data_IF_563497754872
#
_entry.id   IF_563497754872
#
_cell.length_a   1.000
_cell.length_b   1.000
_cell.length_c   1.000
_cell.angle_alpha   90.00
_cell.angle_beta   90.00
_cell.angle_gamma   90.00
#
_symmetry.space_group_name_H-M   'P 1'
#
loop_
_entity.id
_entity.type
_entity.pdbx_description
1 polymer ?
#
# COMPACT_ATOMS: atom_id res chain seq x y z
N UNK A 1 -3.46 3.46 -24.13
CA UNK A 1 -4.98 3.47 -22.98
C UNK A 1 -4.20 3.41 -21.24
N UNK A 2 -4.23 4.59 -20.54
CA UNK A 2 -3.70 3.52 -19.26
C UNK A 2 -4.61 2.74 -18.19
N UNK A 3 -3.19 2.25 -17.56
CA UNK A 3 -3.77 1.35 -16.49
C UNK A 3 -4.72 1.66 -15.42
N UNK A 4 -5.35 0.42 -14.91
CA UNK A 4 -6.12 1.02 -13.65
C UNK A 4 -5.06 0.59 -12.51
N UNK A 5 -4.92 1.25 -11.68
CA UNK A 5 -4.12 0.47 -10.49
C UNK A 5 -4.63 0.76 -9.27
N UNK A 6 -6.09 0.99 -8.87
CA UNK A 6 -7.23 1.05 -7.98
C UNK A 6 -8.42 1.31 -8.18
N UNK A 7 -8.94 1.29 -7.25
CA UNK A 7 -10.74 1.49 -7.49
C UNK A 7 -11.23 1.75 -6.36
N UNK A 8 -11.55 2.85 -5.44
CA UNK A 8 -12.46 2.69 -3.98
C UNK A 8 -13.85 3.78 -3.73
N UNK A 9 -14.97 3.79 -3.37
CA UNK A 9 -15.35 4.39 -1.97
C UNK A 9 -15.14 4.63 -1.18
N UNK A 10 -14.06 6.46 -1.38
CA UNK A 10 -13.80 6.85 0.33
C UNK A 10 -14.87 7.48 0.79
N UNK A 11 -14.76 7.00 2.52
CA UNK A 11 -15.19 7.89 3.49
C UNK A 11 -15.07 9.58 3.43
N UNK A 12 -16.22 10.18 3.82
CA UNK A 12 -15.78 11.49 3.68
C UNK A 12 -14.73 11.84 4.88
N UNK A 13 -13.74 13.33 4.46
CA UNK A 13 -13.25 13.93 5.75
C UNK A 13 -11.85 13.17 5.77
N UNK A 14 -10.96 13.44 6.30
CA UNK A 14 -9.79 12.92 7.00
C UNK A 14 -9.21 11.04 6.61
N UNK A 15 -10.53 10.81 7.31
CA UNK A 15 -9.84 9.04 6.75
C UNK A 15 -9.99 8.75 5.23
N UNK A 16 -10.81 9.69 4.79
CA UNK A 16 -11.01 9.22 3.30
C UNK A 16 -9.67 9.74 2.65
N UNK A 17 -9.18 10.49 3.11
CA UNK A 17 -7.80 11.19 2.22
C UNK A 17 -6.75 10.71 3.03
N UNK A 18 -6.62 10.02 4.01
CA UNK A 18 -5.76 9.07 4.56
C UNK A 18 -6.28 7.76 3.30
N UNK A 19 -6.73 7.02 3.34
CA UNK A 19 -7.08 6.10 2.68
C UNK A 19 -6.58 5.88 1.13
N UNK A 20 -7.05 7.32 0.43
CA UNK A 20 -6.56 7.88 -0.97
C UNK A 20 -5.40 7.77 -0.81
N UNK A 21 -4.65 8.16 0.09
CA UNK A 21 -2.88 8.23 -0.21
C UNK A 21 -2.25 7.30 0.21
N UNK A 22 -2.56 6.30 1.66
CA UNK A 22 -2.09 4.69 0.87
C UNK A 22 -2.72 3.96 0.15
N UNK A 23 -3.43 4.08 -0.97
CA UNK A 23 -3.83 3.46 -2.22
C UNK A 23 -2.98 3.83 -2.99
N UNK A 24 -2.52 5.17 -3.29
CA UNK A 24 -1.65 5.71 -3.87
C UNK A 24 0.00 5.23 -3.70
N UNK A 25 0.28 5.00 -2.37
CA UNK A 25 1.68 4.81 -1.99
C UNK A 25 1.84 3.20 -2.37
N UNK A 26 0.64 2.78 -2.54
CA UNK A 26 1.34 1.06 -2.74
C UNK A 26 1.68 0.71 -3.78
N UNK A 27 1.29 1.36 -5.00
CA UNK A 27 1.54 0.98 -6.40
C UNK A 27 2.89 1.70 -6.76
N UNK A 28 3.59 2.73 -5.86
CA UNK A 28 5.00 3.56 -5.88
C UNK A 28 5.80 2.98 -5.51
N UNK A 29 6.17 2.16 -4.65
CA UNK A 29 6.43 0.82 -4.20
C UNK A 29 7.75 2.08 -2.95
N UNK A 30 8.74 1.35 -3.04
CA UNK A 30 10.06 2.25 -2.42
C UNK A 30 10.82 3.04 -3.25
N UNK A 31 10.45 3.02 -4.36
CA UNK A 31 11.71 3.56 -5.69
C UNK A 31 10.94 4.93 -5.90
N UNK A 32 10.79 5.93 -4.74
CA UNK A 32 10.11 7.14 -5.28
C UNK A 32 11.25 8.07 -4.54
N UNK A 33 11.95 8.82 -5.66
CA UNK A 33 12.57 10.52 -6.17
C UNK A 33 11.44 10.89 -5.15
N UNK A 34 11.87 11.72 -3.68
CA UNK A 34 11.18 12.60 -2.93
C UNK A 34 10.20 13.42 -3.43
N UNK A 35 10.39 13.97 -4.63
CA UNK A 35 9.59 15.10 -5.37
C UNK A 35 8.64 14.54 -6.26
N UNK A 36 8.66 13.14 -6.47
CA UNK A 36 7.26 12.94 -7.61
C UNK A 36 6.11 12.67 -7.36
N UNK A 37 5.40 13.96 -7.77
CA UNK A 37 4.50 15.08 -7.77
C UNK A 37 3.32 13.90 -8.48
N UNK A 38 2.44 13.68 -7.54
CA UNK A 38 1.21 13.19 -8.07
C UNK A 38 -0.11 14.32 -8.57
N UNK A 39 -0.68 14.03 -9.94
CA UNK A 39 -1.56 14.95 -10.19
C UNK A 39 -2.80 14.29 -10.40
N UNK A 40 -4.06 15.18 -9.84
CA UNK A 40 -5.16 14.34 -9.36
C UNK A 40 -6.06 15.26 -10.48
N UNK A 41 -7.18 14.53 -11.14
CA UNK A 41 -8.27 15.67 -11.94
C UNK A 41 -9.57 15.21 -11.09
N UNK A 42 -10.52 16.06 -10.64
CA UNK A 42 -11.30 16.22 -10.35
C UNK A 42 -12.36 17.10 -10.59
N UNK A 43 -13.55 16.96 -10.37
CA UNK A 43 -14.65 17.34 -11.54
C UNK A 43 -14.84 18.95 -10.48
N UNK A 44 -14.55 19.30 -9.54
CA UNK A 44 -14.85 20.10 -8.52
C UNK A 44 -13.78 21.17 -7.96
N UNK A 45 -13.79 22.09 -8.49
CA UNK A 45 -12.56 23.47 -7.61
C UNK A 45 -12.81 23.81 -6.62
N UNK A 46 -13.73 23.34 -5.38
CA UNK A 46 -13.91 23.68 -4.55
C UNK A 46 -14.58 22.77 -3.24
N UNK A 47 -14.44 22.72 -1.96
CA UNK A 47 -14.96 21.59 -1.07
C UNK A 47 -13.65 21.15 -0.22
N UNK A 48 -13.47 20.54 1.04
CA UNK A 48 -12.97 19.65 1.89
C UNK A 48 -11.92 19.25 1.62
N UNK A 49 -12.37 18.40 0.38
CA UNK A 49 -11.57 17.51 -0.66
C UNK A 49 -10.29 18.40 -1.26
N UNK A 50 -10.62 19.44 -2.11
CA UNK A 50 -10.01 20.21 -2.41
C UNK A 50 -9.08 20.44 -2.23
N UNK A 51 -9.46 21.45 -0.67
CA UNK A 51 -7.87 22.04 0.22
C UNK A 51 -7.37 20.76 1.39
N UNK A 52 -8.10 19.68 1.63
CA UNK A 52 -7.80 18.26 2.01
C UNK A 52 -6.00 18.15 0.98
N UNK A 53 -6.16 17.71 -0.55
CA UNK A 53 -5.23 17.37 -1.70
C UNK A 53 -4.03 18.39 -1.54
N UNK A 54 -4.49 19.62 -1.90
CA UNK A 54 -3.81 20.79 -2.03
C UNK A 54 -2.92 20.52 -0.95
N UNK A 55 -3.55 20.50 0.24
CA UNK A 55 -2.48 21.01 1.73
C UNK A 55 -1.68 19.55 1.91
N UNK A 56 -2.23 18.58 0.97
CA UNK A 56 -1.32 17.06 1.28
C UNK A 56 -0.06 17.20 0.05
N UNK A 57 -0.07 18.62 -0.78
CA UNK A 57 0.83 18.29 -1.64
C UNK A 57 0.87 17.69 -3.19
N UNK A 58 -0.63 17.40 -3.41
CA UNK A 58 -1.27 17.07 -4.64
C UNK A 58 -1.19 18.31 -5.77
N UNK A 59 -1.13 17.98 -7.00
CA UNK A 59 -1.23 18.69 -8.04
C UNK A 59 -3.02 18.62 -8.51
N UNK A 60 -3.50 19.82 -7.97
CA UNK A 60 -5.04 19.66 -8.04
C UNK A 60 -5.43 19.97 -9.87
N UNK A 61 -6.05 19.27 -10.20
CA UNK A 61 -6.46 19.90 -11.91
C UNK A 61 -8.39 19.96 -11.79
N UNK A 62 -9.03 20.86 -11.51
CA UNK A 62 -10.53 21.15 -12.04
C UNK A 62 -10.71 20.78 -13.36
N UNK A 63 -11.73 19.57 -13.65
CA UNK A 63 -11.99 19.01 -14.53
C UNK A 63 -13.13 19.36 -14.88
N UNK A 64 -13.33 20.77 -15.96
CA UNK A 64 -15.17 20.79 -16.64
C UNK A 64 -16.03 19.41 -16.84
N UNK A 65 -16.87 19.60 -16.22
CA UNK A 65 -17.90 17.97 -16.30
C UNK A 65 -18.33 17.99 -17.94
N UNK A 66 -18.68 18.73 -18.54
CA UNK A 66 -18.95 19.32 -19.66
C UNK A 66 -17.45 19.00 -21.04
N UNK A 67 -16.21 19.23 -20.47
CA UNK A 67 -15.15 19.10 -21.19
C UNK A 67 -14.99 17.41 -21.24
N UNK A 68 -15.64 16.70 -19.73
CA UNK A 68 -15.57 15.16 -19.76
C UNK A 68 -16.56 14.43 -20.88
N UNK A 69 -17.67 15.11 -20.76
CA UNK A 69 -18.82 14.90 -21.80
C UNK A 69 -18.62 14.84 -23.28
N UNK A 70 -17.64 16.35 -23.83
CA UNK A 70 -17.10 16.46 -25.19
C UNK A 70 -16.27 15.63 -25.40
N UNK A 71 -15.27 14.97 -24.34
CA UNK A 71 -14.45 13.98 -24.27
C UNK A 71 -14.92 12.31 -24.99
N UNK A 72 -15.76 12.73 -24.21
CA UNK A 72 -16.49 10.82 -24.17
C UNK A 72 -17.00 10.54 -25.32
N UNK A 73 -17.41 11.95 -25.96
CA UNK A 73 -18.33 11.57 -27.23
C UNK A 73 -17.24 11.38 -28.36
N UNK A 74 -15.68 11.58 -27.86
CA UNK A 74 -14.90 11.41 -29.05
C UNK A 74 -14.16 9.74 -28.74
N UNK A 75 -14.74 8.73 -27.76
CA UNK A 75 -14.32 7.67 -27.51
C UNK A 75 -15.53 6.45 -27.51
N UNK A 76 -16.18 7.41 -27.30
CA UNK A 76 -17.75 5.69 -27.20
C UNK A 76 -18.90 6.82 -27.67
N UNK A 77 -19.42 5.40 -28.58
CA UNK A 77 -20.73 5.88 -29.64
C UNK A 77 -21.97 5.72 -28.90
N UNK A 78 -22.06 4.75 -27.68
CA UNK A 78 -23.03 4.05 -26.84
C UNK A 78 -23.01 5.25 -25.50
N UNK A 79 -24.57 5.94 -25.43
CA UNK A 79 -24.84 7.05 -24.46
C UNK A 79 -25.15 6.73 -22.87
N UNK A 80 -24.70 5.13 -22.44
CA UNK A 80 -24.87 4.40 -21.25
C UNK A 80 -23.43 4.97 -20.69
N UNK A 81 -24.03 5.39 -19.31
CA UNK A 81 -23.39 6.77 -18.45
C UNK A 81 -23.22 5.13 -17.36
N UNK A 82 -21.64 5.37 -16.89
CA UNK A 82 -20.97 4.82 -15.80
C UNK A 82 -20.48 5.39 -15.36
N UNK A 83 -19.88 4.99 -13.96
CA UNK A 83 -19.17 6.11 -13.03
C UNK A 83 -17.87 5.84 -13.48
N UNK A 84 -17.59 4.43 -13.94
CA UNK A 84 -16.18 3.67 -13.91
C UNK A 84 -15.78 4.41 -15.18
N UNK A 85 -16.60 4.21 -16.18
CA UNK A 85 -16.10 4.88 -17.42
C UNK A 85 -15.97 6.11 -17.57
N UNK A 86 -16.97 7.32 -16.45
CA UNK A 86 -16.58 8.72 -16.22
C UNK A 86 -15.31 9.09 -15.46
N UNK A 87 -15.20 7.89 -14.15
CA UNK A 87 -13.48 7.99 -14.01
C UNK A 87 -12.38 7.94 -14.93
N UNK A 88 -12.51 6.41 -15.98
CA UNK A 88 -11.50 6.53 -16.97
C UNK A 88 -11.21 7.44 -17.63
N UNK A 89 -12.38 7.82 -18.47
CA UNK A 89 -12.87 8.97 -19.35
C UNK A 89 -11.68 10.51 -18.77
N UNK A 90 -11.87 10.52 -17.37
CA UNK A 90 -10.97 11.63 -16.65
C UNK A 90 -9.02 11.27 -16.47
N UNK A 91 -9.21 9.80 -15.78
CA UNK A 91 -7.65 9.65 -15.89
C UNK A 91 -6.79 9.63 -17.26
N UNK A 92 -7.84 9.40 -18.18
CA UNK A 92 -7.26 9.30 -19.39
C UNK A 92 -7.41 10.67 -20.45
N UNK A 93 -8.02 11.37 -19.67
CA UNK A 93 -7.74 12.85 -20.46
C UNK A 93 -6.85 13.46 -19.19
N UNK A 94 -6.61 13.47 -18.09
CA UNK A 94 -5.24 14.03 -17.16
C UNK A 94 -3.94 13.22 -18.03
N UNK A 95 -3.85 12.09 -18.65
CA UNK A 95 -3.11 11.87 -18.94
C UNK A 95 -2.29 12.20 -20.24
N UNK A 96 -3.54 12.35 -21.18
CA UNK A 96 -2.99 13.25 -22.71
C UNK A 96 -3.13 14.53 -22.67
N UNK A 97 -3.70 15.36 -21.80
CA UNK A 97 -4.40 16.56 -22.19
C UNK A 97 -4.36 17.41 -20.89
N UNK A 98 -3.50 16.87 -19.93
CA UNK A 98 -3.13 18.04 -18.86
C UNK A 98 -2.21 18.93 -18.80
N UNK A 99 -1.68 19.00 -20.16
CA UNK A 99 -0.88 20.55 -20.49
C UNK A 99 -1.90 21.33 -21.53
N UNK A 100 -3.23 21.12 -21.51
CA UNK A 100 -4.49 21.82 -21.55
C UNK A 100 -5.56 22.30 -20.30
N UNK A 101 -5.20 21.68 -19.40
CA UNK A 101 -5.60 21.78 -17.92
C UNK A 101 -4.82 22.89 -17.15
N UNK A 102 -6.00 23.77 -16.42
CA UNK A 102 -5.20 24.84 -15.26
C UNK A 102 -5.38 24.29 -14.02
N UNK A 103 -4.02 24.07 -13.56
CA UNK A 103 -3.84 23.78 -12.11
C UNK A 103 -4.92 24.77 -11.09
N UNK A 104 -5.08 24.10 -9.56
CA UNK A 104 -5.92 25.02 -8.53
C UNK A 104 -4.51 25.58 -8.05
N UNK A 105 -4.74 27.08 -8.04
CA UNK A 105 -3.91 28.18 -7.55
C UNK A 105 -4.27 27.48 -5.74
N UNK A 106 -3.69 28.59 -5.18
CA UNK A 106 -2.55 28.00 -3.67
C UNK A 106 -2.31 28.87 -2.80
N UNK A 107 -2.48 30.26 -2.50
CA UNK A 107 -2.27 31.12 -2.30
C UNK A 107 -2.78 31.98 -0.49
N UNK A 108 -3.04 31.40 -0.12
CA UNK A 108 -3.37 31.54 1.14
C UNK A 108 -2.34 31.19 2.26
N UNK A 109 -1.56 32.09 3.17
CA UNK A 109 -1.06 31.86 4.05
C UNK A 109 -1.53 31.13 5.48
N UNK A 110 -2.60 30.71 5.85
CA UNK A 110 -3.22 29.90 6.71
C UNK A 110 -3.23 28.78 5.94
N UNK A 111 -3.39 28.18 4.89
CA UNK A 111 -3.29 27.39 4.35
C UNK A 111 -1.89 26.69 3.98
N UNK A 112 -0.91 27.58 4.10
CA UNK A 112 0.62 26.87 4.50
C UNK A 112 0.72 26.13 5.72
N UNK A 113 0.40 26.84 6.62
CA UNK A 113 0.33 26.09 7.74
C UNK A 113 0.09 24.78 8.10
N UNK A 114 -1.28 24.82 7.66
CA UNK A 114 -2.11 23.72 7.22
C UNK A 114 -1.69 22.68 6.14
N UNK A 115 -0.69 22.99 5.32
CA UNK A 115 0.23 22.43 4.59
C UNK A 115 1.30 21.51 5.56
N UNK A 116 1.70 22.21 6.10
CA UNK A 116 2.83 21.59 6.57
C UNK A 116 2.56 20.47 7.27
N UNK A 117 1.29 20.28 8.11
CA UNK A 117 0.95 19.35 9.22
C UNK A 117 0.32 18.46 8.54
N UNK A 118 -0.48 18.56 7.57
CA UNK A 118 -1.33 17.72 6.58
C UNK A 118 0.16 16.70 5.68
N UNK A 119 1.22 17.77 5.21
CA UNK A 119 2.50 16.92 4.85
C UNK A 119 3.36 15.93 5.57
N UNK A 120 3.39 16.62 6.65
CA UNK A 120 3.72 15.44 7.95
C UNK A 120 3.42 14.17 7.48
N UNK A 121 1.89 14.58 8.47
CA UNK A 121 0.74 13.14 8.54
C UNK A 121 0.60 12.06 7.41
N UNK A 122 1.10 12.98 5.92
CA UNK A 122 0.58 12.55 4.84
C UNK A 122 1.83 11.00 4.68
N UNK A 123 3.44 11.97 5.14
CA UNK A 123 4.17 10.93 5.43
C UNK A 123 4.73 9.70 5.87
N UNK A 124 4.15 10.06 7.08
CA UNK A 124 4.06 9.06 8.04
C UNK A 124 2.93 7.42 8.26
N UNK A 125 2.45 8.78 6.62
CA UNK A 125 0.83 7.22 6.35
C UNK A 125 1.85 6.40 5.38
N UNK A 126 2.51 7.02 4.42
CA UNK A 126 3.80 6.31 3.50
C UNK A 126 4.17 5.46 3.88
N UNK A 127 5.29 6.05 5.00
CA UNK A 127 6.07 5.18 5.92
C UNK A 127 5.39 4.10 5.96
N UNK A 128 4.39 4.04 6.72
CA UNK A 128 3.54 2.83 7.11
C UNK A 128 3.18 2.22 6.59
N UNK A 129 2.37 2.59 5.00
CA UNK A 129 2.43 1.68 3.60
C UNK A 129 3.93 1.19 3.62
N UNK A 130 5.37 1.59 3.32
CA UNK A 130 6.55 1.42 3.14
C UNK A 130 7.07 0.34 4.03
N UNK A 131 6.70 0.52 5.60
CA UNK A 131 6.88 -0.22 6.15
C UNK A 131 6.02 -2.22 6.49
N UNK A 132 4.68 -1.76 6.15
CA UNK A 132 3.82 -2.73 5.89
C UNK A 132 4.30 -3.75 4.63
N UNK A 133 4.98 -3.43 3.17
CA UNK A 133 5.06 -3.95 2.15
C UNK A 133 6.96 -5.02 2.73
N UNK A 134 7.28 -3.93 3.30
CA UNK A 134 9.19 -4.71 3.61
C UNK A 134 8.84 -5.47 4.16
N UNK A 135 7.85 -5.68 5.67
CA UNK A 135 7.47 -7.27 6.73
C UNK A 135 6.60 -7.79 5.48
N UNK A 136 5.62 -7.37 4.82
CA UNK A 136 5.70 -8.77 3.74
C UNK A 136 6.61 -9.46 3.27
N UNK A 137 7.17 -8.11 2.12
CA UNK A 137 7.98 -9.28 1.79
C UNK A 137 9.26 -9.84 3.02
N UNK A 138 9.63 -9.85 3.34
CA UNK A 138 10.19 -10.32 4.22
C UNK A 138 9.86 -12.02 5.24
N UNK A 139 8.28 -11.38 5.66
CA UNK A 139 7.42 -12.97 6.19
C UNK A 139 7.32 -13.55 4.55
N UNK A 140 6.99 -13.49 3.19
CA UNK A 140 7.05 -13.87 1.96
C UNK A 140 7.95 -14.81 1.82
N UNK A 141 9.45 -14.39 1.86
CA UNK A 141 10.85 -15.01 1.78
C UNK A 141 11.29 -15.65 2.80
N UNK A 142 11.12 -15.22 4.45
CA UNK A 142 11.53 -16.58 5.07
C UNK A 142 10.48 -17.02 6.56
N UNK A 143 9.26 -16.25 6.16
CA UNK A 143 8.18 -16.85 7.32
C UNK A 143 6.92 -16.98 6.49
N UNK A 144 6.37 -17.57 5.56
CA UNK A 144 5.64 -17.59 4.99
C UNK A 144 4.11 -18.27 5.62
N UNK A 145 4.55 -19.06 6.58
CA UNK A 145 3.10 -19.13 7.46
C UNK A 145 2.43 -18.17 7.99
N UNK A 146 2.95 -17.25 8.51
CA UNK A 146 2.42 -16.05 9.00
C UNK A 146 1.71 -15.02 8.08
N UNK A 147 1.99 -15.35 6.44
CA UNK A 147 0.99 -14.40 5.67
C UNK A 147 -0.35 -15.54 5.46
N UNK A 148 0.06 -16.72 6.25
CA UNK A 148 -1.64 -17.28 5.68
C UNK A 148 -2.41 -17.28 7.38
N UNK A 149 -1.54 -17.19 8.52
CA UNK A 149 -2.18 -17.09 9.47
C UNK A 149 -2.56 -16.00 9.88
N UNK A 150 -2.21 -14.90 9.55
CA UNK A 150 -2.97 -13.03 9.86
C UNK A 150 -3.10 -13.02 8.44
N UNK A 151 -4.31 -12.26 8.51
CA UNK A 151 -5.11 -11.23 7.32
C UNK A 151 -4.60 -9.84 7.58
N UNK A 152 -4.70 -9.26 8.69
CA UNK A 152 -3.81 -8.17 8.77
C UNK A 152 -2.28 -7.91 9.43
N UNK A 153 -1.59 -7.69 8.86
CA UNK A 153 -0.36 -7.17 9.59
C UNK A 153 -0.46 -6.49 10.10
N UNK A 154 -1.10 -5.09 10.13
CA UNK A 154 -0.70 -4.21 11.08
C UNK A 154 -1.98 -4.41 12.07
N UNK A 155 -2.77 -5.25 12.61
CA UNK A 155 -3.33 -5.28 13.69
C UNK A 155 -2.92 -5.73 14.49
N UNK A 156 -2.93 -5.48 15.95
CA UNK A 156 -2.60 -5.31 17.03
C UNK A 156 -1.89 -6.88 17.79
N UNK A 157 -3.18 -7.41 17.49
CA UNK A 157 -2.56 -9.17 17.97
C UNK A 157 -1.54 -9.72 16.84
N UNK A 158 -1.39 -9.24 15.57
CA UNK A 158 -0.49 -9.93 15.07
C UNK A 158 0.66 -9.37 15.08
N UNK A 159 0.67 -7.74 15.33
CA UNK A 159 2.12 -7.33 15.63
C UNK A 159 2.94 -8.00 16.99
N UNK A 160 1.91 -8.05 17.89
CA UNK A 160 2.08 -8.78 19.09
C UNK A 160 2.63 -9.84 19.03
N UNK A 161 1.93 -10.59 18.51
CA UNK A 161 2.78 -12.41 18.18
C UNK A 161 3.42 -12.77 17.28
N UNK A 162 4.11 -11.61 16.34
CA UNK A 162 4.88 -11.38 15.27
C UNK A 162 6.09 -10.91 16.11
N UNK A 163 6.14 -10.00 17.13
CA UNK A 163 7.01 -9.64 18.19
C UNK A 163 7.50 -10.50 19.12
N UNK A 164 6.58 -11.32 19.52
CA UNK A 164 7.19 -11.85 20.54
C UNK A 164 7.40 -13.75 19.77
N UNK A 165 7.25 -13.93 18.40
CA UNK A 165 8.01 -15.09 17.76
C UNK A 165 7.80 -14.77 16.33
N UNK A 166 9.08 -13.94 15.68
CA UNK A 166 9.31 -13.41 14.45
C UNK A 166 9.69 -14.59 13.40
N UNK A 167 9.81 -15.77 13.96
CA UNK A 167 10.76 -17.14 12.72
C UNK A 167 9.25 -17.89 13.11
N UNK A 168 9.55 -19.02 12.05
CA UNK A 168 8.91 -20.40 12.03
C UNK A 168 8.88 -21.23 12.98
N UNK A 169 10.11 -21.36 13.94
CA UNK A 169 10.37 -22.13 14.86
C UNK A 169 9.92 -22.14 15.99
N UNK A 170 9.51 -20.24 16.48
CA UNK A 170 8.94 -19.68 17.70
C UNK A 170 7.86 -19.63 17.69
N UNK A 171 7.47 -19.47 16.10
CA UNK A 171 5.76 -19.32 15.95
C UNK A 171 4.97 -20.51 15.93
N UNK A 172 5.81 -21.94 15.73
CA UNK A 172 4.72 -23.47 15.95
C UNK A 172 5.03 -23.41 17.43
N UNK A 173 5.99 -23.01 18.38
CA UNK A 173 5.71 -23.28 19.38
C UNK A 173 4.89 -22.17 20.55
N UNK A 174 3.72 -21.37 19.82
CA UNK A 174 3.39 -20.78 20.38
C UNK A 174 2.15 -21.61 20.67
N UNK A 175 2.00 -20.98 22.22
CA UNK A 175 0.49 -21.87 22.70
C UNK A 175 -0.77 -21.69 22.24
N UNK A 176 -2.35 -22.01 21.94
CA UNK A 176 -3.36 -21.55 21.90
C UNK A 176 -3.77 -20.79 22.93
N UNK A 177 -3.48 -20.62 23.95
CA UNK A 177 -3.86 -19.92 25.58
C UNK A 177 -2.81 -18.70 24.73
N UNK A 178 -1.82 -18.44 24.70
CA UNK A 178 -1.01 -17.49 24.46
C UNK A 178 -1.30 -16.26 22.96
N UNK A 179 -2.07 -17.40 22.27
CA UNK A 179 -2.87 -16.72 20.80
C UNK A 179 -3.89 -16.35 21.11
N UNK A 180 -4.81 -16.90 21.85
CA UNK A 180 -6.35 -16.34 22.38
C UNK A 180 -6.12 -15.30 23.49
N UNK A 181 -4.80 -15.13 24.11
CA UNK A 181 -4.82 -14.02 25.07
C UNK A 181 -4.19 -12.61 24.02
N UNK A 182 -3.58 -12.60 23.04
CA UNK A 182 -3.54 -11.89 22.14
C UNK A 182 -4.96 -11.23 21.53
N UNK A 183 -5.12 -12.31 21.05
CA UNK A 183 -6.71 -11.98 20.33
C UNK A 183 -7.77 -11.16 21.38
N UNK A 184 -7.70 -11.30 22.54
CA UNK A 184 -8.56 -11.13 23.58
C UNK A 184 -8.05 -10.07 23.83
N UNK A 185 -6.98 -9.50 23.84
CA UNK A 185 -6.07 -8.12 24.05
C UNK A 185 -6.54 -7.31 23.11
N UNK A 186 -6.33 -7.55 21.84
CA UNK A 186 -7.10 -7.00 20.50
C UNK A 186 -8.87 -6.72 20.16
N UNK A 187 -9.46 -7.07 21.70
CA UNK A 187 -11.13 -7.20 21.31
C UNK A 187 -11.34 -8.06 20.27
N UNK A 188 -10.92 -8.81 19.50
CA UNK A 188 -11.47 -10.02 19.14
C UNK A 188 -12.89 -10.95 19.46
N UNK A 189 -13.70 -10.92 18.57
CA UNK A 189 -14.69 -12.04 18.41
C UNK A 189 -14.13 -13.43 18.15
N UNK A 190 -15.22 -14.43 18.88
CA UNK A 190 -14.48 -15.77 18.03
C UNK A 190 -13.04 -16.14 19.02
N UNK A 191 -12.28 -15.29 19.57
CA UNK A 191 -10.69 -15.38 20.05
C UNK A 191 -10.43 -16.91 19.78
N UNK A 192 -11.25 -17.67 20.32
CA UNK A 192 -10.85 -19.09 20.53
C UNK A 192 -10.81 -19.70 19.25
N UNK A 193 -12.13 -19.52 18.56
CA UNK A 193 -11.95 -20.61 16.98
C UNK A 193 -10.82 -20.14 16.43
N UNK A 194 -10.45 -19.08 16.32
CA UNK A 194 -9.70 -18.03 15.66
C UNK A 194 -8.03 -18.33 15.26
N UNK A 195 -8.18 -18.62 17.39
CA UNK A 195 -6.31 -18.89 17.64
C UNK A 195 -6.20 -20.72 17.41
N UNK A 196 -7.43 -21.53 17.27
CA UNK A 196 -7.29 -22.37 16.28
C UNK A 196 -6.80 -22.55 15.27
N UNK A 197 -7.43 -21.78 14.48
CA UNK A 197 -6.95 -21.91 12.88
C UNK A 197 -5.35 -20.80 12.54
N UNK A 198 -5.48 -19.92 13.39
CA UNK A 198 -3.50 -20.04 13.56
C UNK A 198 -2.97 -20.28 13.77
N UNK A 199 -3.16 -21.65 14.29
CA UNK A 199 -2.16 -22.74 15.40
C UNK A 199 -1.98 -23.42 14.44
N UNK A 200 -2.85 -23.93 13.24
CA UNK A 200 -2.79 -24.69 12.57
C UNK A 200 -2.00 -24.12 11.44
N UNK A 201 -2.21 -23.09 10.63
CA UNK A 201 -1.57 -22.17 9.74
C UNK A 201 -0.57 -22.31 9.86
N UNK A 202 0.15 -21.56 11.79
CA UNK A 202 1.47 -21.69 12.08
C UNK A 202 2.04 -23.24 11.60
N UNK A 203 1.33 -23.79 12.14
CA UNK A 203 2.13 -25.44 12.48
C UNK A 203 2.46 -25.95 10.81
N UNK A 204 1.54 -25.84 9.97
CA UNK A 204 1.59 -26.06 8.28
C UNK A 204 2.72 -26.42 7.92
N UNK A 205 2.87 -27.46 6.86
CA UNK A 205 4.09 -27.48 6.10
C UNK A 205 4.30 -26.33 5.48
N UNK A 206 5.70 -25.43 5.28
CA UNK A 206 5.78 -24.71 3.79
C UNK A 206 7.14 -24.59 3.68
N UNK A 207 7.51 -24.30 2.05
CA UNK A 207 8.96 -24.42 1.99
C UNK A 207 8.96 -22.98 2.78
N UNK A 208 10.19 -22.98 3.44
CA UNK A 208 10.59 -22.01 4.08
C UNK A 208 12.37 -22.85 4.12
N UNK A 209 13.19 -21.55 4.41
CA UNK A 209 14.63 -21.90 4.28
C UNK A 209 14.99 -22.41 6.16
N UNK A 210 15.90 -23.27 5.91
CA UNK A 210 16.25 -23.62 7.59
C UNK A 210 16.30 -22.10 8.42
N UNK A 211 16.35 -22.82 9.48
CA UNK A 211 15.96 -22.05 10.57
C UNK A 211 17.16 -20.39 10.57
N UNK A 212 17.22 -19.44 10.60
CA UNK A 212 18.50 -18.41 11.29
C UNK A 212 18.29 -18.83 12.67
N UNK A 213 19.99 -19.30 12.91
CA UNK A 213 20.58 -18.90 14.31
C UNK A 213 19.99 -17.50 15.40
N UNK A 214 19.35 -17.29 15.86
CA UNK A 214 19.30 -16.60 17.52
C UNK A 214 20.50 -15.86 17.38
N UNK A 215 20.60 -14.63 16.47
CA UNK A 215 21.85 -13.77 16.78
C UNK A 215 22.47 -13.40 15.36
N UNK A 216 22.14 -13.55 14.50
CA UNK A 216 22.87 -12.96 13.09
C UNK A 216 21.82 -12.20 11.93
N UNK A 217 22.14 -10.69 12.51
CA UNK A 217 21.37 -9.66 11.61
C UNK A 217 21.77 -10.10 10.48
N UNK A 218 20.77 -10.01 9.27
CA UNK A 218 20.98 -9.83 7.94
C UNK A 218 22.41 -8.85 7.77
N UNK A 219 23.50 -9.72 7.30
CA UNK A 219 24.86 -8.93 6.79
C UNK A 219 24.63 -8.12 6.02
N UNK A 220 24.94 -6.70 6.15
CA UNK A 220 24.83 -5.91 4.63
C UNK A 220 25.30 -6.20 3.64
N UNK A 221 24.40 -5.93 2.62
CA UNK A 221 24.95 -6.35 1.43
C UNK A 221 26.09 -4.73 1.05
N UNK A 222 27.61 -5.34 1.31
CA UNK A 222 28.97 -4.61 0.92
C UNK A 222 28.80 -4.47 -0.72
N UNK A 223 28.67 -3.37 -0.91
CA UNK A 223 29.56 -3.04 -2.16
C UNK A 223 30.60 -3.05 -2.22
N UNK A 224 30.77 -4.14 -2.78
CA UNK A 224 32.36 -4.91 -3.16
C UNK A 224 32.32 -5.13 -4.79
N UNK A 225 32.70 -4.46 -5.40
CA UNK A 225 33.61 -4.47 -6.85
C UNK A 225 34.31 -5.42 -6.59
N UNK A 226 34.89 -6.26 -7.17
CA UNK A 226 35.33 -7.82 -7.04
C UNK A 226 35.60 -8.66 -8.02
N UNK A 227 35.58 -8.98 -9.23
CA UNK A 227 35.92 -9.24 -10.75
C UNK A 227 36.76 -11.02 -10.34
N UNK A 228 36.16 -11.98 -9.95
CA UNK A 228 36.74 -13.13 -10.64
C UNK A 228 35.91 -14.28 -10.73
N UNK A 229 35.94 -15.36 -11.69
CA UNK A 229 35.74 -16.65 -11.52
C UNK A 229 34.75 -17.74 -11.19
N UNK A 230 34.05 -18.58 -12.50
CA UNK A 230 34.46 -20.07 -12.24
C UNK A 230 32.98 -20.81 -11.69
N UNK A 231 32.44 -21.44 -12.45
CA UNK A 231 31.78 -22.64 -12.55
C UNK A 231 30.67 -22.94 -11.31
N UNK A 232 29.33 -22.24 -12.17
CA UNK A 232 28.21 -22.59 -11.56
C UNK A 232 28.03 -24.43 -11.38
N UNK A 233 26.83 -25.30 -11.39
CA UNK A 233 26.59 -26.56 -11.36
C UNK A 233 25.44 -26.37 -12.70
N UNK A 234 26.06 -27.00 -14.07
CA UNK A 234 24.56 -27.39 -14.40
C UNK A 234 23.96 -28.75 -14.39
N UNK A 235 22.77 -28.39 -13.79
CA UNK A 235 22.16 -29.73 -14.02
C UNK A 235 20.99 -29.85 -14.71
N UNK A 236 21.37 -30.78 -16.11
CA UNK A 236 20.90 -30.78 -16.88
C UNK A 236 19.55 -32.01 -16.65
N UNK A 237 18.34 -32.21 -16.79
CA UNK A 237 17.38 -33.04 -16.76
C UNK A 237 17.02 -34.12 -18.59
N UNK A 238 17.11 -35.31 -19.15
CA UNK A 238 16.85 -35.97 -19.92
C UNK A 238 16.12 -36.88 -19.63
N UNK A 239 14.77 -36.65 -20.75
CA UNK A 239 13.81 -37.76 -20.86
C UNK A 239 13.27 -38.79 -19.33
#
# INVERSE_FOLDING_TARGET
MGQVLGRAKLPEGVAGIARLHAMIGEPLGDEQDDDATVAVGIETDRGPWVQALIAAGYQIYAINPLQVARYRERHSVSGAKSDTADAHVLADMMRTDRHLLRPIADDSVQAEAIKVLTRAHMTMIWEGTRYLLRLRHALREFFPAALVAFDDLTAVDTLELLGAAPDPASAAALTIEQITGALRHARRRNSAAEAEVIVAALRGEYLGQPPTEPGQSPVPLEDGVGRTSSRGPTCSYSS
#
